data_IF_814713298017
#
_entry.id   IF_814713298017
#
_cell.length_a   1.000
_cell.length_b   1.000
_cell.length_c   1.000
_cell.angle_alpha   90.00
_cell.angle_beta   90.00
_cell.angle_gamma   90.00
#
_symmetry.space_group_name_H-M   'P 1'
#
loop_
_entity.id
_entity.type
_entity.pdbx_description
1 polymer ?
#
# COMPACT_ATOMS: atom_id res chain seq x y z
N UNK A 1 0.80 -38.30 -56.94
CA UNK A 1 -0.39 -38.00 -56.09
C UNK A 1 -1.06 -38.13 -54.82
N UNK A 2 -0.87 -37.04 -54.19
CA UNK A 2 -1.57 -36.84 -52.69
C UNK A 2 -1.81 -37.96 -51.85
N UNK A 3 -0.61 -37.56 -50.73
CA UNK A 3 -0.90 -37.73 -49.53
C UNK A 3 -0.46 -36.56 -48.87
N UNK A 4 -1.37 -35.77 -48.07
CA UNK A 4 -1.33 -34.37 -47.48
C UNK A 4 -0.82 -34.89 -45.88
N UNK A 5 0.65 -34.46 -45.82
CA UNK A 5 1.01 -34.83 -44.58
C UNK A 5 1.10 -33.11 -44.02
N UNK A 6 -0.07 -33.09 -43.33
CA UNK A 6 -0.90 -31.78 -42.36
C UNK A 6 -0.49 -32.58 -40.95
N UNK A 7 0.53 -32.38 -40.51
CA UNK A 7 0.99 -32.74 -38.88
C UNK A 7 0.51 -31.04 -38.30
N UNK A 8 0.24 -31.12 -36.92
CA UNK A 8 -0.64 -31.47 -35.74
C UNK A 8 -1.42 -30.43 -35.49
N UNK A 9 -2.94 -30.48 -35.36
CA UNK A 9 -3.60 -29.22 -34.28
C UNK A 9 -3.00 -29.58 -33.12
N UNK A 10 -2.34 -29.07 -31.99
CA UNK A 10 -1.93 -29.29 -30.85
C UNK A 10 -3.40 -29.33 -30.15
N UNK A 11 -3.28 -30.25 -29.25
CA UNK A 11 -4.80 -30.24 -28.31
C UNK A 11 -4.68 -29.30 -27.63
N UNK A 12 -5.48 -28.15 -28.26
CA UNK A 12 -5.64 -27.13 -27.42
C UNK A 12 -7.00 -27.42 -25.62
N UNK A 13 -6.29 -27.29 -24.73
CA UNK A 13 -7.05 -27.45 -23.64
C UNK A 13 -8.34 -26.83 -24.14
N UNK A 14 -9.18 -27.14 -23.22
CA UNK A 14 -10.50 -26.32 -23.51
C UNK A 14 -10.96 -25.52 -22.39
N UNK A 15 -11.37 -24.19 -23.41
CA UNK A 15 -10.94 -23.09 -22.39
C UNK A 15 -11.70 -22.80 -20.95
N UNK A 16 -10.90 -22.58 -19.91
CA UNK A 16 -10.88 -22.30 -18.83
C UNK A 16 -12.71 -22.00 -18.30
N UNK A 17 -13.07 -22.66 -17.30
CA UNK A 17 -14.48 -22.15 -17.47
C UNK A 17 -14.64 -20.80 -16.58
N UNK A 18 -14.61 -19.77 -17.00
CA UNK A 18 -14.50 -18.47 -16.38
C UNK A 18 -16.06 -18.16 -15.81
N UNK A 19 -15.56 -18.04 -14.26
CA UNK A 19 -16.68 -17.49 -13.27
C UNK A 19 -17.34 -16.72 -13.86
N UNK A 20 -19.61 -16.45 -13.33
CA UNK A 20 -20.53 -15.44 -14.14
C UNK A 20 -19.03 -14.28 -14.18
N UNK A 21 -18.74 -13.83 -12.90
CA UNK A 21 -18.08 -12.51 -13.21
C UNK A 21 -16.91 -12.24 -14.17
N UNK A 22 -16.50 -12.99 -14.27
CA UNK A 22 -15.13 -13.07 -15.36
C UNK A 22 -15.66 -12.96 -16.95
N UNK A 23 -16.86 -13.85 -17.04
CA UNK A 23 -18.04 -13.66 -18.14
C UNK A 23 -18.31 -12.71 -18.38
N UNK A 24 -18.94 -11.74 -17.39
CA UNK A 24 -19.64 -10.43 -17.57
C UNK A 24 -18.09 -9.55 -18.23
N UNK A 25 -17.04 -9.37 -17.25
CA UNK A 25 -16.28 -8.79 -18.00
C UNK A 25 -15.84 -8.95 -19.22
N UNK A 26 -15.48 -10.36 -19.64
CA UNK A 26 -15.19 -10.57 -20.58
C UNK A 26 -16.06 -9.91 -22.16
N UNK A 27 -17.85 -10.36 -21.55
CA UNK A 27 -18.33 -9.76 -22.40
C UNK A 27 -18.03 -8.38 -23.01
N UNK A 28 -18.75 -7.65 -21.32
CA UNK A 28 -18.09 -6.42 -21.35
C UNK A 28 -17.12 -5.08 -22.08
N UNK A 29 -15.69 -6.71 -21.89
CA UNK A 29 -14.76 -6.04 -23.00
C UNK A 29 -14.65 -6.04 -24.34
N UNK A 30 -15.71 -7.16 -24.85
CA UNK A 30 -15.50 -7.12 -26.32
C UNK A 30 -15.62 -6.22 -27.30
N UNK A 31 -16.45 -5.08 -26.96
CA UNK A 31 -16.55 -3.75 -28.15
C UNK A 31 -14.98 -2.94 -28.05
N UNK A 32 -14.01 -3.12 -27.51
CA UNK A 32 -12.65 -2.61 -27.26
C UNK A 32 -12.63 -1.39 -27.05
N UNK A 33 -13.64 -0.77 -26.45
CA UNK A 33 -13.20 0.69 -26.30
C UNK A 33 -12.69 1.07 -24.98
N UNK A 34 -12.14 2.21 -25.40
CA UNK A 34 -11.10 2.52 -24.38
C UNK A 34 -11.30 2.97 -23.39
N UNK A 35 -12.38 3.27 -22.81
CA UNK A 35 -12.70 3.99 -21.79
C UNK A 35 -13.08 2.55 -21.07
N UNK A 36 -13.93 1.35 -21.15
CA UNK A 36 -14.32 0.21 -20.70
C UNK A 36 -12.98 -0.82 -20.37
N UNK A 37 -11.85 -0.44 -21.11
CA UNK A 37 -10.16 -0.95 -20.63
C UNK A 37 -10.00 0.16 -19.36
N UNK A 38 -10.10 1.08 -19.35
CA UNK A 38 -9.54 1.74 -18.30
C UNK A 38 -10.40 1.46 -17.35
N UNK A 39 -11.83 1.37 -17.11
CA UNK A 39 -12.59 0.94 -15.34
C UNK A 39 -12.13 -0.44 -15.21
N UNK A 40 -11.96 -1.15 -16.12
CA UNK A 40 -11.34 -2.52 -16.14
C UNK A 40 -9.99 -2.50 -15.51
N UNK A 41 -9.08 -1.59 -15.96
CA UNK A 41 -7.94 -1.44 -14.96
C UNK A 41 -8.48 -1.21 -13.78
N UNK A 42 -8.95 -0.25 -13.61
CA UNK A 42 -9.10 0.82 -12.04
C UNK A 42 -9.76 -0.56 -11.52
N UNK A 43 -10.49 -1.08 -11.95
CA UNK A 43 -11.35 -2.59 -11.16
C UNK A 43 -10.21 -3.17 -10.61
N UNK A 44 -9.62 -4.25 -11.69
CA UNK A 44 -8.23 -4.42 -10.87
C UNK A 44 -7.15 -4.20 -10.20
N UNK A 45 -6.96 -2.99 -10.64
CA UNK A 45 -6.43 -2.34 -9.03
C UNK A 45 -6.73 -2.51 -8.34
N UNK A 46 -8.20 -1.39 -8.21
CA UNK A 46 -8.72 -1.46 -6.64
C UNK A 46 -9.16 -3.09 -6.16
N UNK A 47 -9.52 -4.02 -6.77
CA UNK A 47 -9.06 -5.22 -6.09
C UNK A 47 -8.37 -5.69 -5.46
N UNK A 48 -6.72 -5.23 -6.21
CA UNK A 48 -5.29 -5.56 -6.25
C UNK A 48 -5.28 -5.18 -4.73
N UNK A 49 -5.32 -3.56 -4.64
CA UNK A 49 -5.00 -2.80 -3.27
C UNK A 49 -6.10 -3.48 -1.71
N UNK A 50 -7.15 -3.59 -2.08
CA UNK A 50 -8.30 -4.43 -1.38
C UNK A 50 -7.31 -5.41 -0.73
N UNK A 51 -7.31 -6.53 -1.76
CA UNK A 51 -6.83 -7.75 -1.20
C UNK A 51 -5.63 -7.76 -0.63
N UNK A 52 -3.98 -7.02 -1.53
CA UNK A 52 -2.95 -7.27 -1.26
C UNK A 52 -2.78 -6.50 0.19
N UNK A 53 -2.79 -4.91 0.18
CA UNK A 53 -2.26 -4.33 0.96
C UNK A 53 -3.72 -4.13 1.88
N UNK A 54 -5.01 -3.83 1.72
CA UNK A 54 -6.01 -3.37 2.59
C UNK A 54 -6.08 -4.36 3.93
N UNK A 55 -6.20 -5.26 3.10
CA UNK A 55 -6.93 -6.75 4.46
C UNK A 55 -5.72 -7.08 5.04
N UNK A 56 -4.32 -7.50 4.61
CA UNK A 56 -2.92 -7.88 5.20
C UNK A 56 -2.70 -6.71 6.57
N UNK A 57 -2.71 -5.04 5.76
CA UNK A 57 -2.47 -3.98 7.10
C UNK A 57 -3.51 -4.30 8.22
N UNK A 58 -4.84 -4.39 7.89
CA UNK A 58 -5.44 -4.57 8.57
C UNK A 58 -5.46 -5.74 9.85
N UNK A 59 -4.93 -7.06 9.02
CA UNK A 59 -4.78 -7.91 9.74
C UNK A 59 -2.90 -7.84 11.01
N UNK A 60 -2.03 -7.26 10.36
CA UNK A 60 -0.94 -6.50 10.92
C UNK A 60 -1.56 -6.16 12.16
N UNK A 61 -2.28 -4.48 11.79
CA UNK A 61 -2.66 -3.69 12.94
C UNK A 61 -3.57 -4.54 13.99
N UNK A 62 -4.39 -5.49 13.88
CA UNK A 62 -5.50 -6.42 14.50
C UNK A 62 -4.40 -6.87 15.59
N UNK A 63 -3.08 -7.79 15.21
CA UNK A 63 -2.05 -8.29 15.43
C UNK A 63 -1.39 -7.72 16.50
N UNK A 64 -1.05 -6.44 16.10
CA UNK A 64 0.20 -5.25 16.94
C UNK A 64 -1.10 -5.06 18.23
N UNK A 65 -2.67 -4.63 17.67
CA UNK A 65 -3.25 -3.93 19.03
C UNK A 65 -3.16 -5.17 19.98
N UNK A 66 -3.60 -6.32 19.95
CA UNK A 66 -3.93 -6.82 20.23
C UNK A 66 -3.39 -8.08 21.34
N UNK A 67 -2.23 -8.35 20.56
CA UNK A 67 -1.16 -9.60 20.97
C UNK A 67 0.15 -8.91 21.34
N UNK A 68 0.59 -7.69 20.50
CA UNK A 68 1.33 -7.03 20.98
C UNK A 68 2.07 -6.58 21.84
N UNK A 69 0.87 -5.26 21.86
CA UNK A 69 0.69 -4.03 23.06
C UNK A 69 0.30 -5.04 24.33
N UNK A 70 -0.16 -6.31 24.52
CA UNK A 70 -0.36 -7.25 25.74
C UNK A 70 0.81 -7.46 25.98
N UNK A 71 1.96 -7.67 25.50
CA UNK A 71 3.16 -7.71 25.91
C UNK A 71 4.00 -6.68 26.81
N UNK A 72 4.33 -6.98 27.64
CA UNK A 72 5.49 -6.00 28.37
C UNK A 72 6.76 -5.84 27.15
N UNK A 73 7.04 -4.96 26.54
CA UNK A 73 7.91 -4.32 25.70
C UNK A 73 8.05 -4.85 24.57
N UNK A 74 6.63 -5.11 24.19
CA UNK A 74 5.94 -5.31 22.91
C UNK A 74 6.46 -4.98 21.57
N UNK A 75 6.06 -3.26 22.22
CA UNK A 75 6.42 -1.94 21.23
C UNK A 75 7.53 -1.39 21.36
N UNK A 76 8.86 -0.86 21.79
CA UNK A 76 9.26 -0.09 22.05
C UNK A 76 9.69 1.05 21.02
N UNK A 77 8.74 2.19 21.59
CA UNK A 77 8.65 3.71 20.65
C UNK A 77 9.94 4.54 21.53
N UNK A 78 10.80 4.96 19.88
CA UNK A 78 12.16 5.56 20.58
C UNK A 78 11.54 7.17 21.11
N UNK A 79 11.31 7.62 22.00
CA UNK A 79 11.31 8.86 22.94
C UNK A 79 11.46 9.54 21.82
N UNK A 80 9.79 10.43 21.46
CA UNK A 80 10.20 11.90 20.34
C UNK A 80 11.12 12.73 20.97
N UNK A 81 12.11 13.22 20.10
CA UNK A 81 12.94 14.58 20.44
C UNK A 81 12.25 15.86 20.47
N UNK A 82 12.59 16.33 21.58
CA UNK A 82 11.78 17.74 21.71
C UNK A 82 12.65 18.61 21.82
N UNK A 83 12.24 19.83 21.35
CA UNK A 83 13.20 21.02 21.11
C UNK A 83 12.57 22.31 22.27
N UNK A 84 13.37 22.68 21.77
CA UNK A 84 13.31 24.51 23.01
C UNK A 84 11.73 25.36 22.46
N UNK A 85 10.61 25.20 23.40
CA UNK A 85 9.47 25.70 23.01
C UNK A 85 8.47 25.02 22.78
N UNK A 86 9.18 23.62 22.30
CA UNK A 86 7.68 22.40 22.48
C UNK A 86 6.85 22.47 23.79
N UNK A 87 5.34 22.21 23.66
CA UNK A 87 4.43 22.12 24.74
C UNK A 87 4.34 20.50 24.36
N UNK A 88 4.77 19.59 25.84
CA UNK A 88 4.76 18.22 26.35
C UNK A 88 3.00 18.16 26.11
N UNK A 89 2.80 17.56 25.32
CA UNK A 89 1.10 17.51 25.60
C UNK A 89 0.47 16.53 26.88
N UNK A 90 1.97 16.11 27.29
CA UNK A 90 1.07 15.16 28.63
C UNK A 90 1.64 15.76 30.00
N UNK A 91 2.42 17.13 30.15
CA UNK A 91 3.13 17.62 31.22
C UNK A 91 2.62 19.10 31.40
N UNK A 92 2.67 19.37 29.94
CA UNK A 92 1.76 21.21 29.95
C UNK A 92 3.23 21.77 30.21
N UNK A 93 4.49 21.70 30.64
CA UNK A 93 5.62 22.37 30.62
C UNK A 93 6.12 23.07 29.74
N UNK A 94 6.43 24.06 29.09
CA UNK A 94 7.10 24.24 27.83
C UNK A 94 8.58 24.38 28.12
N UNK A 95 9.42 24.07 27.24
CA UNK A 95 10.96 23.54 26.96
C UNK A 95 11.42 25.21 26.77
N UNK A 96 12.40 25.43 28.22
CA UNK A 96 12.99 26.89 28.51
C UNK A 96 13.82 27.02 27.28
N UNK A 97 13.52 28.17 26.25
CA UNK A 97 14.61 28.33 25.17
C UNK A 97 16.01 28.43 25.59
N UNK A 98 16.54 27.90 24.98
CA UNK A 98 18.50 27.62 24.84
C UNK A 98 18.55 29.17 24.74
N UNK A 99 19.64 29.69 25.86
CA UNK A 99 20.63 30.47 26.13
C UNK A 99 20.64 31.01 24.93
N UNK A 100 20.59 32.32 24.16
CA UNK A 100 21.20 32.75 23.30
C UNK A 100 22.80 33.20 23.34
N UNK A 101 23.66 32.30 23.32
CA UNK A 101 24.79 32.10 22.45
C UNK A 101 25.29 34.07 22.22
N UNK A 102 26.12 34.46 23.54
CA UNK A 102 26.43 36.11 22.74
C UNK A 102 27.16 35.86 21.41
N UNK A 103 26.36 36.11 20.17
CA UNK A 103 27.38 36.20 18.66
C UNK A 103 28.00 37.20 18.95
N UNK A 104 28.94 36.72 19.17
CA UNK A 104 29.97 38.07 19.85
C UNK A 104 30.95 37.39 18.09
N UNK A 105 30.46 37.87 16.99
CA UNK A 105 30.91 38.35 15.93
C UNK A 105 31.60 39.98 15.63
N UNK A 106 31.81 40.33 16.72
CA UNK A 106 32.92 41.69 16.99
C UNK A 106 33.10 42.03 15.39
N UNK A 107 32.44 42.40 14.33
CA UNK A 107 33.39 43.46 13.26
C UNK A 107 33.65 44.64 13.82
N UNK A 108 35.30 44.02 13.87
CA UNK A 108 36.32 44.98 14.36
C UNK A 108 36.30 46.11 12.92
N UNK A 109 36.12 47.33 13.11
CA UNK A 109 36.08 48.46 12.17
C UNK A 109 37.82 48.92 12.64
#
# INVERSE_FOLDING_TARGET
>A
MFLCVHLPREPVLPPEKLGPVARFWERFLQPGSFWRLQTFKLYKGGVFTLTRILIPAWVIHYYLKYHVMKMPYGVIVVKPRVFPGDTILETGEIIPPMEEEPTGHHCRL
#
